data_IF_790077955338
#
_entry.id   IF_790077955338
#
_cell.length_a   1.000
_cell.length_b   1.000
_cell.length_c   1.000
_cell.angle_alpha   90.00
_cell.angle_beta   90.00
_cell.angle_gamma   90.00
#
_symmetry.space_group_name_H-M   'P 1'
#
loop_
_entity.id
_entity.type
_entity.pdbx_description
1 polymer ?
#
# COMPACT_ATOMS: atom_id res chain seq x y z
N UNK A 1 -9.92 -22.09 37.32
CA UNK A 1 -10.47 -21.30 36.47
C UNK A 1 -9.18 -20.56 36.32
N UNK A 2 -7.90 -20.41 34.98
CA UNK A 2 -6.98 -19.62 35.27
C UNK A 2 -7.43 -18.54 34.19
N UNK A 3 -7.71 -17.12 34.46
CA UNK A 3 -7.78 -16.28 33.30
C UNK A 3 -6.04 -15.97 32.47
N UNK A 4 -6.57 -16.55 31.44
CA UNK A 4 -5.36 -16.03 30.96
C UNK A 4 -4.68 -14.35 30.56
N UNK A 5 -3.21 -14.16 31.28
CA UNK A 5 -2.83 -12.34 31.09
C UNK A 5 -3.42 -11.98 30.10
N UNK A 6 -3.55 -10.35 29.99
CA UNK A 6 -3.91 -9.79 29.06
C UNK A 6 -2.64 -9.22 28.24
N UNK A 7 -3.10 -9.63 26.65
CA UNK A 7 -1.98 -9.37 26.06
C UNK A 7 -1.44 -8.32 26.05
N UNK A 8 -0.11 -8.25 25.75
CA UNK A 8 0.53 -6.95 25.15
C UNK A 8 0.46 -6.66 24.28
N UNK A 9 -0.46 -4.81 23.82
CA UNK A 9 -0.26 -5.01 22.83
C UNK A 9 0.39 -4.79 21.65
N UNK A 10 0.55 -5.55 20.50
CA UNK A 10 1.67 -6.29 19.85
C UNK A 10 2.02 -4.40 18.86
N UNK A 11 3.23 -4.56 18.84
CA UNK A 11 3.35 -3.41 17.88
C UNK A 11 2.70 -2.82 16.39
N UNK A 12 2.15 -3.82 15.82
CA UNK A 12 1.46 -3.92 14.91
C UNK A 12 0.03 -3.02 15.66
N UNK A 13 -0.36 -3.23 16.70
CA UNK A 13 -1.89 -2.74 17.12
C UNK A 13 -1.41 -1.15 17.09
N UNK A 14 -0.24 -1.07 17.25
CA UNK A 14 -0.33 0.39 17.68
C UNK A 14 0.13 1.15 16.33
N UNK A 15 1.04 0.79 15.77
CA UNK A 15 0.97 0.82 14.08
C UNK A 15 -0.40 0.84 13.40
N UNK A 16 -0.74 0.37 13.63
CA UNK A 16 -2.68 0.42 13.18
C UNK A 16 -3.48 0.98 13.78
N UNK A 17 -3.34 1.61 14.99
CA UNK A 17 -4.04 2.57 15.72
C UNK A 17 -3.38 3.87 15.22
N UNK A 18 -2.42 4.33 15.09
CA UNK A 18 -1.48 5.24 14.35
C UNK A 18 -1.90 5.67 12.96
N UNK A 19 -2.23 4.11 12.18
CA UNK A 19 -2.52 4.84 10.70
C UNK A 19 -3.93 5.01 10.89
N UNK A 20 -4.87 4.39 11.49
CA UNK A 20 -6.11 5.07 11.66
C UNK A 20 -6.75 6.73 12.06
N UNK A 21 -5.60 6.79 13.11
CA UNK A 21 -5.53 7.98 13.45
C UNK A 21 -5.32 9.56 12.15
N UNK A 22 -4.94 8.57 11.21
CA UNK A 22 -4.25 9.67 10.13
C UNK A 22 -5.60 9.71 9.18
N UNK A 23 -6.58 8.64 9.39
CA UNK A 23 -7.54 8.81 8.26
C UNK A 23 -8.59 10.19 8.35
N UNK A 24 -7.99 11.36 8.40
CA UNK A 24 -9.39 12.22 7.94
C UNK A 24 -9.25 12.84 6.99
N UNK A 25 -10.45 13.18 6.67
CA UNK A 25 -10.72 13.48 4.72
C UNK A 25 -9.79 13.78 3.88
N UNK A 26 -8.67 14.81 4.79
CA UNK A 26 -7.61 15.56 4.27
C UNK A 26 -6.64 14.94 3.79
N UNK A 27 -6.43 13.53 4.07
CA UNK A 27 -4.96 12.55 4.57
C UNK A 27 -4.80 11.58 3.91
N UNK A 28 -5.87 11.29 3.12
CA UNK A 28 -6.62 9.92 2.87
C UNK A 28 -5.37 9.45 1.65
N UNK A 29 -4.95 10.44 0.46
CA UNK A 29 -4.19 10.22 -0.01
C UNK A 29 -2.49 9.94 0.46
N UNK A 30 -2.03 10.62 1.76
CA UNK A 30 -0.51 10.02 2.40
C UNK A 30 -0.61 8.92 3.26
N UNK A 31 -2.19 8.64 3.40
CA UNK A 31 -2.60 7.43 4.47
C UNK A 31 -2.26 6.00 3.14
N UNK A 32 -2.71 6.19 2.34
CA UNK A 32 -2.99 5.24 1.01
C UNK A 32 -1.47 5.28 0.83
N UNK A 33 -0.38 5.93 0.57
CA UNK A 33 0.82 6.09 -0.05
C UNK A 33 1.96 5.26 0.81
N UNK A 34 1.20 5.73 2.31
CA UNK A 34 1.76 4.97 3.53
C UNK A 34 1.84 3.34 3.33
N UNK A 35 1.05 3.04 3.09
CA UNK A 35 0.21 1.79 3.25
C UNK A 35 0.70 0.96 2.09
N UNK A 36 0.36 1.22 0.78
CA UNK A 36 1.03 0.91 -0.47
C UNK A 36 2.91 0.44 0.05
N UNK A 37 3.51 1.18 0.44
CA UNK A 37 4.88 1.83 0.70
C UNK A 37 5.33 0.68 1.18
N UNK A 38 4.26 0.15 2.40
CA UNK A 38 4.64 -0.99 3.54
C UNK A 38 4.40 -2.54 2.78
N UNK A 39 3.35 -2.61 1.99
CA UNK A 39 3.30 -4.03 1.67
C UNK A 39 3.22 -4.16 -0.26
N UNK A 40 4.24 -2.99 -0.70
CA UNK A 40 5.12 -3.64 -2.06
C UNK A 40 5.64 -4.33 -2.03
N UNK A 41 6.71 -4.60 -1.33
CA UNK A 41 7.81 -4.98 -1.61
C UNK A 41 7.66 -6.56 -1.27
N UNK A 42 6.18 -7.09 -0.14
CA UNK A 42 5.44 -8.38 0.06
C UNK A 42 4.77 -8.98 -1.20
N UNK A 43 4.30 -8.06 -1.98
CA UNK A 43 3.99 -8.25 -2.97
C UNK A 43 4.16 -8.42 -4.32
N UNK A 44 5.08 -8.09 -4.37
CA UNK A 44 6.01 -7.66 -5.79
C UNK A 44 7.33 -8.19 -5.53
N UNK A 45 7.56 -8.66 -4.83
CA UNK A 45 9.38 -9.17 -4.08
C UNK A 45 10.37 -7.87 -4.01
N UNK A 46 11.14 -8.47 -3.73
CA UNK A 46 12.63 -7.07 -3.49
C UNK A 46 13.04 -6.65 -4.85
N UNK A 47 13.06 -7.36 -6.10
CA UNK A 47 13.53 -6.91 -7.11
C UNK A 47 12.86 -5.56 -7.84
N UNK A 48 11.24 -5.67 -7.45
CA UNK A 48 10.22 -4.63 -8.16
C UNK A 48 10.24 -3.76 -6.84
N UNK A 49 10.83 -4.03 -5.79
CA UNK A 49 10.77 -2.96 -4.88
C UNK A 49 12.10 -1.72 -5.07
N UNK A 50 12.93 -2.73 -4.98
CA UNK A 50 14.31 -1.77 -5.49
C UNK A 50 14.40 -0.63 -6.56
N UNK A 51 13.41 -1.26 -7.68
CA UNK A 51 13.19 -0.87 -8.85
C UNK A 51 12.39 0.21 -8.61
N UNK A 52 11.79 0.55 -7.58
CA UNK A 52 10.52 1.42 -7.61
C UNK A 52 10.87 2.51 -6.52
N UNK A 53 11.16 4.24 -7.21
CA UNK A 53 11.41 4.83 -7.18
C UNK A 53 10.58 5.23 -5.70
N UNK A 54 9.21 6.01 -6.00
CA UNK A 54 8.30 6.78 -5.38
C UNK A 54 6.82 6.22 -5.69
N UNK A 55 5.74 5.89 -4.74
CA UNK A 55 4.27 6.32 -4.59
C UNK A 55 3.44 7.42 -4.89
N UNK A 56 3.07 7.80 -5.59
CA UNK A 56 1.73 9.33 -5.62
C UNK A 56 0.28 8.97 -5.62
N UNK A 57 -0.41 9.38 -4.54
CA UNK A 57 -1.74 8.81 -4.56
C UNK A 57 -2.32 10.51 -4.67
N UNK A 58 -3.25 10.11 -5.63
CA UNK A 58 -3.62 11.55 -6.11
C UNK A 58 -5.52 11.27 -6.77
N UNK A 59 -6.73 11.90 -6.57
CA UNK A 59 -8.30 11.59 -7.10
C UNK A 59 -7.90 10.19 -7.39
N UNK A 60 -7.63 9.40 -6.16
CA UNK A 60 -8.04 8.05 -5.98
C UNK A 60 -7.09 7.19 -7.17
N UNK A 61 -6.07 7.36 -7.59
CA UNK A 61 -5.30 6.90 -8.76
C UNK A 61 -3.48 6.95 -8.14
N UNK A 62 -3.60 5.63 -7.97
CA UNK A 62 -1.84 5.32 -8.01
C UNK A 62 -0.96 5.61 -8.91
N UNK A 63 0.01 6.47 -8.92
CA UNK A 63 1.11 6.40 -9.38
C UNK A 63 1.89 6.10 -8.91
N UNK A 64 2.80 4.58 -9.73
CA UNK A 64 3.97 4.10 -9.11
C UNK A 64 5.22 4.72 -10.27
N UNK A 65 6.35 5.56 -10.01
CA UNK A 65 6.83 5.64 -10.27
C UNK A 65 8.34 4.45 -10.53
N UNK A 66 8.77 4.57 -11.45
CA UNK A 66 9.46 3.15 -12.03
C UNK A 66 11.24 3.18 -12.32
N UNK A 67 12.22 2.76 -12.21
CA UNK A 67 13.51 3.31 -12.92
C UNK A 67 13.77 2.64 -13.79
N UNK A 68 13.29 1.26 -14.39
CA UNK A 68 13.77 0.81 -15.93
C UNK A 68 12.24 0.73 -16.60
N UNK A 69 12.94 0.92 -17.57
CA UNK A 69 11.76 0.39 -18.67
C UNK A 69 10.80 -0.56 -19.06
N UNK A 70 11.93 -1.82 -18.68
CA UNK A 70 11.36 -3.40 -18.69
C UNK A 70 10.22 -3.39 -17.49
N UNK A 71 10.73 -3.20 -15.80
CA UNK A 71 9.95 -2.98 -15.07
C UNK A 71 8.07 -2.26 -15.56
N UNK A 72 8.87 -1.27 -15.99
CA UNK A 72 7.20 -0.08 -16.46
C UNK A 72 6.60 -1.08 -17.41
N UNK A 73 7.09 -1.71 -18.02
CA UNK A 73 6.23 -3.02 -19.26
C UNK A 73 5.52 -3.55 -18.37
N UNK A 74 6.43 -4.46 -17.96
CA UNK A 74 5.82 -5.51 -16.81
C UNK A 74 4.62 -4.95 -16.13
N UNK A 75 4.63 -3.99 -14.97
CA UNK A 75 3.90 -3.43 -14.27
C UNK A 75 2.45 -3.23 -14.54
N UNK A 76 2.91 -2.19 -16.01
CA UNK A 76 1.53 -1.68 -16.55
C UNK A 76 0.44 -2.76 -17.48
N UNK A 77 1.13 -3.89 -17.57
CA UNK A 77 0.37 -5.26 -18.30
C UNK A 77 -0.23 -5.71 -16.60
N UNK A 78 0.00 -5.72 -15.42
CA UNK A 78 -0.47 -6.24 -14.47
C UNK A 78 -1.44 -5.06 -13.65
N UNK A 79 -1.05 -3.99 -14.28
CA UNK A 79 -1.72 -2.76 -13.03
C UNK A 79 -3.15 -3.30 -12.60
N UNK A 80 -4.14 -3.90 -13.42
CA UNK A 80 -4.96 -3.89 -12.47
C UNK A 80 -5.11 -4.89 -11.98
N UNK A 81 -4.53 -5.90 -11.89
CA UNK A 81 -3.92 -6.77 -10.51
C UNK A 81 -3.32 -5.74 -9.04
N UNK A 82 -2.93 -5.26 -9.56
CA UNK A 82 -1.92 -4.30 -8.26
C UNK A 82 -3.29 -3.70 -7.57
N UNK A 83 -4.22 -3.05 -8.40
CA UNK A 83 -5.30 -2.36 -8.35
C UNK A 83 -6.15 -3.01 -6.91
N UNK A 84 -6.24 -4.26 -7.59
CA UNK A 84 -7.32 -5.29 -6.68
C UNK A 84 -6.40 -5.83 -5.61
N UNK A 85 -5.36 -6.15 -5.74
CA UNK A 85 -4.48 -6.50 -4.35
C UNK A 85 -4.60 -5.63 -3.47
N UNK A 86 -4.20 -4.61 -3.72
CA UNK A 86 -3.79 -3.24 -2.84
C UNK A 86 -5.46 -2.86 -2.36
N UNK A 87 -6.78 -3.03 -2.69
CA UNK A 87 -7.90 -2.30 -2.34
C UNK A 87 -8.23 -3.93 -1.41
N UNK A 88 -7.81 -4.57 -1.71
CA UNK A 88 -8.13 -6.20 -1.24
C UNK A 88 -7.13 -6.09 0.18
N UNK A 89 -5.79 -5.92 0.22
CA UNK A 89 -5.16 -5.70 1.47
C UNK A 89 -5.93 -4.23 2.02
N UNK A 90 -6.54 -3.48 1.63
CA UNK A 90 -6.44 -1.92 2.40
C UNK A 90 -8.16 -2.54 2.99
N UNK A 91 -8.73 -3.12 2.35
CA UNK A 91 -10.53 -4.17 2.88
C UNK A 91 -11.23 -2.69 2.36
N UNK A 92 -10.87 -2.18 1.56
CA UNK A 92 -11.62 -0.92 0.60
C UNK A 92 -11.49 -0.77 -0.83
N UNK A 93 -12.34 -0.27 -1.49
CA UNK A 93 -12.60 -0.04 -2.74
C UNK A 93 -11.73 1.26 -3.40
N UNK A 94 -10.88 1.91 -2.60
CA UNK A 94 -10.48 3.14 -2.84
C UNK A 94 -9.41 3.77 -4.11
N UNK A 95 -8.83 2.64 -4.35
CA UNK A 95 -7.97 3.09 -5.86
C UNK A 95 -8.56 2.96 -6.73
N UNK A 96 -9.08 3.31 -7.46
CA UNK A 96 -9.87 3.45 -9.14
C UNK A 96 -8.45 2.97 -10.37
N UNK A 97 -7.48 3.68 -10.20
CA UNK A 97 -6.55 3.34 -11.48
C UNK A 97 -5.33 3.22 -10.93
N UNK A 98 -4.39 2.17 -10.89
CA UNK A 98 -3.19 2.18 -11.51
C UNK A 98 -2.26 2.70 -12.57
N UNK A 99 -1.46 3.94 -12.25
CA UNK A 99 -0.40 4.37 -13.11
C UNK A 99 0.97 4.10 -13.34
N UNK A 100 1.56 3.39 -13.97
CA UNK A 100 2.91 3.19 -13.56
C UNK A 100 3.89 4.07 -14.80
N UNK A 101 4.36 5.04 -14.04
CA UNK A 101 5.74 6.16 -14.98
C UNK A 101 6.87 5.25 -14.56
#
# INVERSE_FOLDING_TARGET
MYKKPPQKPEPQALKHAFLRLLRNQHNEAGYFKARTKMVWEKFFGKHTADNTRDFLVRNRKLYVYVTNAPLRNQLTMVREGIRDRLNEEFGEDYLEEVVIK
#
